data_IF_547064309750
#
_entry.id   IF_547064309750
#
_cell.length_a   1.000
_cell.length_b   1.000
_cell.length_c   1.000
_cell.angle_alpha   90.00
_cell.angle_beta   90.00
_cell.angle_gamma   90.00
#
_symmetry.space_group_name_H-M   'P 1'
#
loop_
_entity.id
_entity.type
_entity.pdbx_description
1 polymer ?
#
# COMPACT_ATOMS: atom_id res chain seq x y z
N UNK A 1 35.87 -5.06 1.55
CA UNK A 1 35.72 -5.87 0.62
C UNK A 1 34.55 -5.62 0.19
N UNK A 2 34.30 -5.23 -1.21
CA UNK A 2 33.21 -5.05 -2.00
C UNK A 2 32.74 -6.31 -2.65
N UNK A 3 31.08 -6.31 -2.34
CA UNK A 3 30.54 -7.27 -2.73
C UNK A 3 30.08 -6.37 -3.94
N UNK A 4 30.22 -7.16 -5.25
CA UNK A 4 30.02 -6.62 -6.49
C UNK A 4 29.53 -7.87 -7.69
N UNK A 5 29.04 -9.00 -7.36
CA UNK A 5 28.85 -9.67 -8.42
C UNK A 5 27.57 -10.15 -7.80
N UNK A 6 26.23 -9.74 -8.95
CA UNK A 6 24.91 -10.04 -8.94
C UNK A 6 24.65 -11.84 -9.55
N UNK A 7 23.69 -11.93 -8.78
CA UNK A 7 23.47 -13.82 -9.13
C UNK A 7 21.90 -13.55 -9.32
N UNK A 8 21.37 -12.84 -9.04
CA UNK A 8 19.48 -12.78 -9.24
C UNK A 8 19.13 -12.19 -10.67
N UNK A 9 19.83 -10.92 -10.81
CA UNK A 9 19.41 -10.35 -11.97
C UNK A 9 19.96 -10.39 -13.49
N UNK A 10 19.80 -10.04 -14.57
CA UNK A 10 19.93 -10.55 -15.74
C UNK A 10 21.35 -8.99 -16.12
N UNK A 11 22.05 -8.81 -17.04
CA UNK A 11 22.61 -7.64 -17.43
C UNK A 11 21.53 -6.45 -17.21
N UNK A 12 20.84 -6.06 -18.22
CA UNK A 12 19.70 -5.43 -18.80
C UNK A 12 19.32 -4.76 -17.64
N UNK A 13 19.24 -5.60 -16.47
CA UNK A 13 18.16 -5.10 -15.61
C UNK A 13 19.43 -4.25 -14.75
N UNK A 14 20.34 -4.90 -14.11
CA UNK A 14 21.93 -4.36 -13.47
C UNK A 14 21.59 -2.85 -14.17
N UNK A 15 21.79 -3.26 -15.60
CA UNK A 15 22.03 -1.59 -16.39
C UNK A 15 20.87 -0.47 -16.02
N UNK A 16 20.11 -0.71 -16.01
CA UNK A 16 18.87 -0.03 -15.70
C UNK A 16 18.81 0.61 -14.40
N UNK A 17 19.30 -0.48 -13.91
CA UNK A 17 19.34 -0.23 -12.23
C UNK A 17 20.74 0.54 -11.61
N UNK A 18 21.79 0.42 -12.30
CA UNK A 18 22.87 1.33 -12.41
C UNK A 18 22.86 2.37 -12.94
N UNK A 19 22.12 2.88 -13.61
CA UNK A 19 21.66 3.95 -14.56
C UNK A 19 20.84 4.88 -13.48
N UNK A 20 19.93 4.57 -12.80
CA UNK A 20 18.67 5.25 -11.97
C UNK A 20 19.92 5.50 -10.65
N UNK A 21 19.99 4.48 -10.30
CA UNK A 21 21.31 4.65 -8.57
C UNK A 21 22.10 5.61 -9.41
N UNK A 22 22.95 5.94 -10.07
CA UNK A 22 24.26 6.74 -10.41
C UNK A 22 23.67 7.96 -10.48
N UNK A 23 22.47 8.90 -10.31
CA UNK A 23 22.03 10.30 -10.15
C UNK A 23 22.14 10.26 -8.12
N UNK A 24 22.00 9.41 -7.54
CA UNK A 24 22.78 9.89 -6.41
C UNK A 24 24.39 9.79 -6.09
N UNK A 25 24.68 11.34 -5.73
CA UNK A 25 25.75 11.71 -5.71
C UNK A 25 26.52 11.25 -4.42
N UNK A 26 25.80 11.13 -3.19
CA UNK A 26 26.32 10.75 -1.91
C UNK A 26 26.53 8.97 -1.46
N UNK A 27 26.57 8.98 -2.84
CA UNK A 27 26.55 7.06 -2.72
C UNK A 27 27.96 6.11 -2.68
N UNK A 28 28.62 5.54 -1.69
CA UNK A 28 29.69 4.98 -2.19
C UNK A 28 29.86 3.98 -3.31
N UNK A 29 30.24 4.15 -4.38
CA UNK A 29 30.26 3.92 -5.72
C UNK A 29 30.52 2.07 -5.78
N UNK A 30 29.44 1.30 -6.60
CA UNK A 30 29.88 0.09 -6.72
C UNK A 30 29.49 -0.37 -7.88
N UNK A 31 29.99 -1.27 -9.04
CA UNK A 31 29.81 -1.44 -10.76
C UNK A 31 29.16 -2.82 -9.66
N UNK A 32 27.70 -3.01 -10.21
CA UNK A 32 27.11 -4.47 -10.34
C UNK A 32 27.21 -5.24 -11.49
N UNK A 33 27.75 -6.71 -11.52
CA UNK A 33 28.01 -7.28 -12.49
C UNK A 33 27.04 -8.83 -12.44
N UNK A 34 26.93 -9.54 -13.66
CA UNK A 34 26.34 -10.59 -13.15
C UNK A 34 26.73 -11.22 -14.39
N UNK A 35 27.25 -12.77 -14.53
CA UNK A 35 27.34 -14.03 -14.99
C UNK A 35 26.12 -14.65 -15.76
N UNK A 36 24.73 -14.30 -15.29
CA UNK A 36 23.99 -15.08 -16.20
C UNK A 36 23.49 -14.07 -17.77
N UNK A 37 22.67 -14.64 -18.42
CA UNK A 37 22.78 -15.17 -19.26
C UNK A 37 21.64 -13.57 -19.94
N UNK A 38 21.49 -12.63 -20.95
CA UNK A 38 21.21 -11.67 -20.99
C UNK A 38 19.78 -12.20 -21.37
N UNK A 39 18.87 -11.29 -20.31
CA UNK A 39 17.78 -11.59 -20.31
C UNK A 39 16.91 -10.41 -21.61
N UNK A 40 15.47 -10.72 -21.50
CA UNK A 40 14.51 -9.30 -21.79
C UNK A 40 15.12 -7.59 -21.23
N UNK A 41 14.88 -6.95 -22.37
CA UNK A 41 15.06 -5.48 -21.91
C UNK A 41 13.80 -4.92 -20.88
N UNK A 42 14.22 -4.46 -20.25
CA UNK A 42 13.13 -3.77 -19.09
C UNK A 42 12.55 -2.98 -20.04
N UNK A 43 11.13 -2.62 -20.20
CA UNK A 43 10.02 -2.22 -21.08
C UNK A 43 9.68 -0.92 -19.94
N UNK A 44 9.57 0.19 -20.39
CA UNK A 44 8.58 1.13 -19.34
C UNK A 44 7.76 1.72 -20.39
N UNK A 45 6.36 1.91 -19.43
CA UNK A 45 5.09 1.65 -20.02
C UNK A 45 4.19 3.03 -19.00
N UNK A 46 4.29 4.10 -19.78
CA UNK A 46 3.15 4.81 -19.21
C UNK A 46 1.87 4.78 -19.46
N UNK A 47 1.24 5.07 -18.16
CA UNK A 47 -0.61 4.90 -18.10
C UNK A 47 -0.98 6.37 -17.93
N UNK A 48 -1.96 6.59 -17.93
CA UNK A 48 -2.89 8.15 -17.55
C UNK A 48 -3.34 7.80 -16.32
N UNK A 49 -3.41 6.74 -15.66
CA UNK A 49 -4.06 6.49 -13.96
C UNK A 49 -3.90 5.33 -13.55
N UNK A 50 -4.28 4.80 -12.68
CA UNK A 50 -3.57 3.51 -11.71
C UNK A 50 -4.73 2.87 -12.44
N UNK A 51 -6.19 2.82 -12.78
CA UNK A 51 -7.31 1.93 -13.09
C UNK A 51 -6.45 1.33 -14.69
N UNK A 52 -5.94 2.33 -15.65
CA UNK A 52 -5.79 1.83 -16.25
C UNK A 52 -4.53 1.10 -16.54
N UNK A 53 -3.48 1.39 -15.51
CA UNK A 53 -2.27 1.01 -15.37
C UNK A 53 -2.68 -1.03 -14.63
N UNK A 54 -3.56 -0.86 -13.88
CA UNK A 54 -3.93 -2.19 -13.46
C UNK A 54 -4.53 -3.51 -14.43
N UNK A 55 -5.44 -2.47 -14.95
CA UNK A 55 -5.86 -2.73 -16.65
C UNK A 55 -5.37 -3.69 -17.24
N UNK A 56 -4.50 -3.35 -17.39
CA UNK A 56 -3.24 -2.96 -18.81
C UNK A 56 -1.99 -4.13 -17.92
N UNK A 57 -2.07 -4.48 -16.65
CA UNK A 57 -1.06 -4.94 -15.65
C UNK A 57 -1.62 -6.53 -15.58
N UNK A 58 -3.05 -6.60 -16.02
CA UNK A 58 -3.70 -7.54 -15.80
C UNK A 58 -4.02 -8.58 -16.85
N UNK A 59 -4.51 -7.76 -18.01
CA UNK A 59 -4.45 -8.07 -19.41
C UNK A 59 -2.50 -8.97 -19.64
N UNK A 60 -1.66 -8.43 -19.25
CA UNK A 60 -0.33 -8.69 -19.83
C UNK A 60 -0.49 -10.31 -18.59
N UNK A 61 -0.84 -10.28 -17.68
CA UNK A 61 -0.52 -11.46 -16.59
C UNK A 61 -1.48 -12.61 -17.59
N UNK A 62 -2.44 -12.36 -17.82
CA UNK A 62 -3.12 -13.21 -18.30
C UNK A 62 -2.48 -13.53 -19.56
N UNK A 63 -2.13 -12.86 -20.54
CA UNK A 63 -1.33 -13.32 -21.62
C UNK A 63 -0.26 -13.92 -21.85
N UNK A 64 0.48 -13.44 -20.37
CA UNK A 64 1.65 -14.70 -20.28
C UNK A 64 1.30 -15.87 -19.59
N UNK A 65 0.11 -16.18 -18.78
CA UNK A 65 -0.27 -17.23 -18.37
C UNK A 65 -1.07 -18.31 -19.82
N UNK A 66 -1.60 -17.64 -20.63
CA UNK A 66 -2.18 -18.09 -21.93
C UNK A 66 -1.24 -18.26 -22.72
N UNK A 67 0.51 -17.61 -22.78
CA UNK A 67 1.59 -18.19 -23.98
C UNK A 67 2.15 -18.75 -23.40
N UNK A 68 2.01 -19.67 -22.72
CA UNK A 68 2.36 -21.00 -22.18
C UNK A 68 3.92 -21.71 -23.26
N UNK A 69 4.07 -20.76 -24.58
CA UNK A 69 5.29 -21.23 -25.16
C UNK A 69 6.56 -20.45 -24.63
N UNK A 70 6.41 -19.35 -23.34
CA UNK A 70 7.65 -18.93 -23.20
C UNK A 70 7.98 -19.58 -21.38
N UNK A 71 8.68 -20.70 -21.79
CA UNK A 71 9.37 -21.27 -20.75
C UNK A 71 9.82 -20.15 -19.51
N UNK A 72 9.41 -19.46 -19.52
CA UNK A 72 10.37 -18.38 -18.24
C UNK A 72 9.50 -18.46 -16.95
N UNK A 73 8.03 -18.46 -17.11
CA UNK A 73 7.48 -18.72 -15.65
C UNK A 73 6.53 -19.65 -15.31
N UNK A 74 7.02 -20.38 -15.03
CA UNK A 74 6.54 -21.77 -14.21
C UNK A 74 4.78 -21.39 -13.77
N UNK A 75 4.24 -20.09 -12.79
CA UNK A 75 3.24 -20.05 -12.38
C UNK A 75 3.23 -18.65 -11.72
N UNK A 76 2.08 -18.31 -11.67
CA UNK A 76 1.37 -17.11 -10.90
C UNK A 76 2.67 -16.59 -9.54
N UNK A 77 3.03 -17.29 -8.97
CA UNK A 77 3.90 -17.39 -8.10
C UNK A 77 5.35 -16.39 -8.42
N UNK A 78 5.89 -16.62 -9.21
CA UNK A 78 6.72 -16.04 -9.71
C UNK A 78 6.54 -14.58 -10.43
N UNK A 79 5.41 -14.27 -10.66
CA UNK A 79 5.08 -12.67 -10.86
C UNK A 79 4.96 -11.93 -9.66
N UNK A 80 5.93 -10.85 -9.35
CA UNK A 80 5.38 -9.92 -8.48
C UNK A 80 5.20 -8.23 -8.65
N UNK A 81 4.42 -7.74 -8.08
CA UNK A 81 3.85 -5.65 -8.53
C UNK A 81 4.72 -5.76 -7.37
N UNK A 82 5.44 -4.67 -7.70
CA UNK A 82 5.98 -3.70 -6.62
C UNK A 82 5.16 -2.30 -6.91
N UNK A 83 4.51 -1.82 -5.77
CA UNK A 83 4.49 -0.60 -5.42
C UNK A 83 4.80 0.13 -4.36
N UNK A 84 4.81 1.93 -4.36
CA UNK A 84 5.90 2.75 -4.01
C UNK A 84 4.29 3.03 -2.66
N UNK A 85 3.46 3.09 -2.63
CA UNK A 85 2.47 3.24 -1.71
C UNK A 85 1.49 2.07 -1.56
N UNK A 86 1.19 2.11 -0.26
CA UNK A 86 0.06 1.26 0.28
C UNK A 86 -1.61 1.21 -0.63
N UNK A 87 -1.71 2.65 -1.06
CA UNK A 87 -2.97 3.36 -1.41
C UNK A 87 -2.77 2.86 -3.34
N UNK A 88 -1.63 2.22 -3.50
CA UNK A 88 -1.84 2.02 -4.85
C UNK A 88 -2.06 0.83 -4.95
N UNK A 89 -2.01 -0.23 -4.17
CA UNK A 89 -2.37 -1.88 -4.48
C UNK A 89 -3.68 -1.92 -4.13
N UNK A 90 -4.82 -0.70 -4.00
CA UNK A 90 -6.24 -1.33 -3.94
C UNK A 90 -6.36 -1.08 -5.57
N UNK A 91 -6.22 -0.69 -6.21
CA UNK A 91 -6.48 -0.71 -7.62
C UNK A 91 -6.03 -2.01 -8.54
N UNK A 92 -4.65 -2.61 -7.92
CA UNK A 92 -4.68 -3.55 -7.99
C UNK A 92 -5.36 -4.84 -7.70
N UNK A 93 -5.71 -4.66 -6.17
CA UNK A 93 -6.62 -5.53 -5.54
C UNK A 93 -7.79 -5.75 -6.35
N UNK A 94 -8.85 -4.74 -6.81
CA UNK A 94 -10.31 -4.37 -7.15
C UNK A 94 -9.86 -5.03 -8.78
N UNK A 95 -9.02 -5.07 -9.71
CA UNK A 95 -9.07 -5.19 -10.73
C UNK A 95 -8.94 -7.04 -10.43
N UNK A 96 -8.15 -7.58 -10.10
CA UNK A 96 -7.82 -8.73 -9.79
C UNK A 96 -8.87 -9.49 -9.40
N UNK A 97 -9.43 -9.38 -8.46
CA UNK A 97 -10.94 -9.81 -7.80
C UNK A 97 -11.61 -9.79 -9.01
N UNK A 98 -12.14 -8.43 -10.05
CA UNK A 98 -13.08 -8.38 -11.12
C UNK A 98 -12.22 -9.46 -11.78
N UNK A 99 -11.23 -10.12 -12.54
CA UNK A 99 -10.97 -10.92 -13.75
C UNK A 99 -10.61 -12.60 -12.90
N UNK A 100 -11.31 -12.42 -11.36
CA UNK A 100 -10.80 -13.77 -10.54
C UNK A 100 -8.84 -14.13 -10.73
N UNK A 101 -8.37 -13.21 -10.91
CA UNK A 101 -6.60 -13.50 -10.86
C UNK A 101 -6.28 -13.71 -9.24
N UNK A 102 -5.72 -14.92 -8.83
CA UNK A 102 -5.70 -15.18 -7.15
C UNK A 102 -4.26 -14.10 -7.10
N UNK A 103 -3.84 -13.68 -5.84
CA UNK A 103 -3.23 -12.87 -5.66
C UNK A 103 -2.78 -12.95 -3.95
N UNK A 104 -2.03 -12.27 -3.87
CA UNK A 104 -1.44 -12.04 -2.27
C UNK A 104 -0.55 -10.88 -1.96
N UNK A 105 -1.03 -9.73 -1.27
CA UNK A 105 -0.78 -9.04 -0.69
C UNK A 105 0.64 -9.43 0.39
N UNK A 106 1.74 -8.47 -0.24
CA UNK A 106 3.03 -9.27 0.92
C UNK A 106 3.25 -7.28 1.45
N UNK A 107 3.39 -7.75 2.87
CA UNK A 107 3.82 -6.26 3.59
C UNK A 107 2.72 -4.92 3.37
N UNK A 108 1.67 -5.37 2.76
CA UNK A 108 0.24 -4.22 2.98
C UNK A 108 0.24 -4.12 4.58
N UNK A 109 -0.84 -2.96 4.96
CA UNK A 109 -1.32 -3.21 6.18
C UNK A 109 -2.56 -4.63 6.41
N UNK A 110 -2.56 -5.06 7.49
CA UNK A 110 -2.96 -6.06 7.62
C UNK A 110 -4.85 -5.50 7.91
N UNK A 111 -5.89 -6.42 7.61
CA UNK A 111 -6.96 -5.95 7.27
C UNK A 111 -8.10 -4.54 8.22
N UNK A 112 -7.37 -5.33 9.38
CA UNK A 112 -7.95 -4.56 10.93
C UNK A 112 -6.95 -3.33 10.67
N UNK A 113 -5.97 -3.09 10.60
CA UNK A 113 -4.86 -1.79 10.33
C UNK A 113 -5.40 -0.71 8.97
N UNK A 114 -6.07 -1.04 8.10
CA UNK A 114 -6.67 -0.31 7.06
C UNK A 114 -7.21 0.99 7.93
N UNK A 115 -7.57 2.05 7.49
CA UNK A 115 -7.60 3.13 8.21
C UNK A 115 -9.49 3.34 8.12
N UNK A 116 -10.28 2.99 7.39
CA UNK A 116 -11.57 2.33 6.97
C UNK A 116 -12.11 1.29 8.28
N UNK A 117 -11.29 0.51 8.29
CA UNK A 117 -11.62 -0.82 9.47
C UNK A 117 -11.35 -0.07 10.98
N UNK A 118 -10.43 0.57 10.90
CA UNK A 118 -10.33 0.92 12.33
C UNK A 118 -11.11 2.24 12.68
N UNK A 119 -11.78 3.02 11.21
CA UNK A 119 -12.91 3.68 12.08
C UNK A 119 -14.22 3.07 11.94
N UNK A 120 -14.63 2.22 11.40
CA UNK A 120 -15.87 1.24 11.17
C UNK A 120 -16.26 0.92 12.44
N UNK A 121 -14.47 0.03 13.18
CA UNK A 121 -14.26 -0.82 14.77
C UNK A 121 -14.79 -0.09 15.53
N UNK A 122 -13.96 1.69 15.24
CA UNK A 122 -14.09 2.87 16.52
C UNK A 122 -15.63 2.87 16.37
N UNK A 123 -16.68 3.16 15.80
CA UNK A 123 -17.58 3.21 15.67
C UNK A 123 -18.98 1.58 16.42
N UNK A 124 -18.26 1.02 16.46
CA UNK A 124 -18.88 -0.34 16.89
C UNK A 124 -18.57 -0.31 18.17
N UNK A 125 -17.59 -0.15 18.96
CA UNK A 125 -16.97 -0.13 20.31
C UNK A 125 -17.71 1.29 20.83
N UNK A 126 -18.00 2.06 20.08
CA UNK A 126 -18.69 3.52 21.09
C UNK A 126 -19.94 3.19 20.88
N UNK A 127 -20.41 2.34 20.12
CA UNK A 127 -22.01 1.71 20.28
C UNK A 127 -22.17 0.66 21.23
N UNK A 128 -21.16 -0.13 21.28
CA UNK A 128 -21.30 -1.10 22.29
C UNK A 128 -20.58 -0.18 23.93
N UNK A 129 -19.74 0.71 24.16
CA UNK A 129 -19.52 1.37 25.15
C UNK A 129 -19.39 2.89 25.31
N UNK A 130 -19.88 3.97 25.87
CA UNK A 130 -19.71 5.08 25.54
C UNK A 130 -18.57 6.02 26.62
N UNK A 131 -18.00 4.88 27.57
CA UNK A 131 -16.78 5.40 28.13
C UNK A 131 -15.18 5.02 26.49
N UNK A 132 -15.28 4.46 26.01
CA UNK A 132 -14.68 4.24 25.03
C UNK A 132 -14.09 5.68 24.38
N UNK A 133 -13.04 6.33 25.58
CA UNK A 133 -12.71 8.17 24.56
C UNK A 133 -11.90 7.89 23.42
N UNK A 134 -11.27 6.51 23.15
CA UNK A 134 -10.10 6.43 21.92
C UNK A 134 -11.19 6.19 20.69
N UNK A 135 -12.13 5.18 21.37
CA UNK A 135 -12.82 5.27 20.04
C UNK A 135 -13.69 6.96 19.36
N UNK A 136 -14.00 7.50 20.55
CA UNK A 136 -14.72 8.52 20.40
C UNK A 136 -13.83 9.69 19.42
N UNK A 137 -12.69 9.66 20.10
CA UNK A 137 -11.37 10.82 19.58
C UNK A 137 -11.37 10.37 18.01
N UNK A 138 -11.07 9.76 18.13
CA UNK A 138 -10.52 8.89 16.36
C UNK A 138 -12.42 8.84 15.63
N UNK A 139 -13.27 9.07 15.67
CA UNK A 139 -14.80 9.00 15.04
C UNK A 139 -15.54 10.10 14.91
N UNK A 140 -15.36 11.29 16.15
CA UNK A 140 -15.75 12.30 16.63
C UNK A 140 -15.66 13.27 15.05
N UNK A 141 -15.42 13.61 14.32
CA UNK A 141 -15.07 14.31 12.89
C UNK A 141 -14.62 13.29 11.73
N UNK A 142 -15.02 12.29 11.69
CA UNK A 142 -14.70 10.91 11.12
C UNK A 142 -15.94 10.09 10.98
N UNK A 143 -17.05 10.82 9.19
CA UNK A 143 -16.31 11.90 8.60
C UNK A 143 -16.96 13.22 8.74
N UNK A 144 -16.29 14.12 7.90
CA UNK A 144 -16.55 15.30 8.78
C UNK A 144 -17.35 15.88 8.60
N UNK A 145 -17.61 16.44 10.23
CA UNK A 145 -18.79 17.09 10.38
C UNK A 145 -18.98 18.45 11.42
N UNK A 146 -17.93 19.23 10.78
CA UNK A 146 -17.41 20.45 10.81
C UNK A 146 -17.15 21.00 12.44
N UNK A 147 -16.40 19.89 13.24
CA UNK A 147 -16.21 19.61 14.53
C UNK A 147 -14.50 19.75 14.61
N UNK A 148 -14.09 21.22 14.55
CA UNK A 148 -13.23 21.63 14.51
C UNK A 148 -12.23 21.25 16.21
N UNK A 149 -11.13 21.98 16.65
CA UNK A 149 -9.91 21.58 17.30
C UNK A 149 -10.74 22.25 18.66
N UNK A 150 -11.04 23.89 18.61
CA UNK A 150 -12.08 24.25 19.37
C UNK A 150 -13.05 23.33 20.71
N UNK A 151 -14.18 22.91 19.47
CA UNK A 151 -15.09 22.35 20.23
C UNK A 151 -14.42 21.14 20.76
N UNK A 152 -13.34 20.52 20.29
CA UNK A 152 -12.84 18.86 20.68
C UNK A 152 -12.36 19.36 22.05
N UNK A 153 -11.47 20.35 22.10
CA UNK A 153 -11.19 20.75 23.44
C UNK A 153 -11.97 21.11 24.27
N UNK A 154 -13.37 21.41 23.94
CA UNK A 154 -14.32 21.91 24.94
C UNK A 154 -15.25 20.75 25.63
N UNK A 155 -14.85 19.59 24.57
CA UNK A 155 -15.63 18.52 25.11
C UNK A 155 -14.84 17.75 26.28
N UNK A 156 -13.45 17.77 26.09
CA UNK A 156 -12.44 17.08 26.73
C UNK A 156 -12.27 18.04 28.30
N UNK A 157 -12.90 19.60 28.38
CA UNK A 157 -12.94 19.91 29.24
C UNK A 157 -14.11 19.96 29.58
N UNK A 158 -15.00 19.85 29.37
CA UNK A 158 -16.17 19.42 30.05
C UNK A 158 -16.29 18.15 30.67
N UNK A 159 -15.74 17.14 30.09
CA UNK A 159 -15.53 15.56 30.38
C UNK A 159 -14.80 15.48 31.34
N UNK A 160 -13.98 16.52 31.87
CA UNK A 160 -12.69 16.17 32.54
C UNK A 160 -13.40 17.10 34.10
N UNK A 161 -13.61 18.16 33.88
CA UNK A 161 -14.45 18.43 34.96
C UNK A 161 -15.73 18.41 36.28
N UNK A 162 -16.34 17.16 34.97
CA UNK A 162 -17.23 16.41 35.31
C UNK A 162 -16.81 14.72 35.77
N UNK A 163 -15.98 14.40 35.32
CA UNK A 163 -15.49 12.87 35.53
C UNK A 163 -16.35 11.88 34.65
N UNK A 164 -16.59 12.50 33.60
CA UNK A 164 -17.70 11.67 32.30
C UNK A 164 -16.54 11.13 31.53
N UNK A 165 -16.69 10.42 30.23
CA UNK A 165 -16.60 10.16 29.13
C UNK A 165 -16.51 11.29 27.81
N UNK A 166 -16.04 11.15 27.27
CA UNK A 166 -16.00 12.66 26.37
C UNK A 166 -17.28 12.12 25.56
N UNK A 167 -17.64 10.97 25.01
CA UNK A 167 -19.40 10.74 24.87
C UNK A 167 -20.35 11.55 25.35
N UNK A 168 -20.03 11.51 26.82
CA UNK A 168 -20.64 11.66 27.63
C UNK A 168 -20.85 13.73 27.63
N UNK A 169 -19.42 13.79 27.58
CA UNK A 169 -19.12 15.72 27.78
C UNK A 169 -19.93 16.17 26.11
N UNK A 170 -19.84 15.76 24.92
CA UNK A 170 -20.45 16.06 23.87
C UNK A 170 -21.28 16.06 24.20
N UNK A 171 -22.70 14.92 25.22
CA UNK A 171 -23.79 15.33 25.40
C UNK A 171 -24.23 16.34 25.87
N UNK A 172 -23.51 17.02 26.35
CA UNK A 172 -23.93 18.24 27.70
C UNK A 172 -23.56 19.75 27.30
N UNK A 173 -23.12 19.47 26.02
CA UNK A 173 -22.28 21.06 24.76
C UNK A 173 -23.56 21.26 24.25
#
# INVERSE_FOLDING_TARGET
>A
VRLEQNYRSTPHILAAASAVISGNKDRLGKNLWTKNQEGQKVRLIGHWDGEEEARWIGEEIESIQLSNRNYLINGLDEIAILVRASHQMRTFEDRFLTIGLPYRVIGGPRFYERMEIRDAMAYFRLSLSLSDDLAFERIVNTPKRGIGEKAQQKIQQVSRNNGISLAEGARLL
#
